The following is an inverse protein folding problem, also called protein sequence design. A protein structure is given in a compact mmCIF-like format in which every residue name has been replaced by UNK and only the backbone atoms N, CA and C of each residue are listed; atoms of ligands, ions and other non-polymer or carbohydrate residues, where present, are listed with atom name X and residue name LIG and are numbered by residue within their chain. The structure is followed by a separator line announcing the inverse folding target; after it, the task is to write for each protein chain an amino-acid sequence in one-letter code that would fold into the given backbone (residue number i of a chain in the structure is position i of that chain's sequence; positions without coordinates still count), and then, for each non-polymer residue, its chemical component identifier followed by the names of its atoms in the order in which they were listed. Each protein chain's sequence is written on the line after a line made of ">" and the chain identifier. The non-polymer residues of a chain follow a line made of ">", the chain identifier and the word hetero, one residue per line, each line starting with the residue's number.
data_IF_338061809506
#
_entry.id   IF_338061809506
#
_cell.length_a   1.000
_cell.length_b   1.000
_cell.length_c   1.000
_cell.angle_alpha   90.00
_cell.angle_beta   90.00
_cell.angle_gamma   90.00
#
_symmetry.space_group_name_H-M   'P 1'
#
loop_
_entity.id
_entity.type
_entity.pdbx_description
1 polymer ?
#
# COMPACT_ATOMS: atom_id res chain seq x y z
N UNK A 1 -3.05 15.24 34.47
CA UNK A 1 -3.00 13.83 34.32
C UNK A 1 -3.95 13.19 32.72
N UNK A 2 -5.32 14.25 32.45
CA UNK A 2 -6.02 14.08 30.99
C UNK A 2 -5.28 14.27 29.86
N UNK A 3 -4.87 15.38 29.95
CA UNK A 3 -4.19 15.51 28.56
C UNK A 3 -2.65 14.19 28.59
N UNK A 4 -2.06 14.23 29.44
CA UNK A 4 -0.92 12.96 28.80
C UNK A 4 -1.99 12.29 28.27
N UNK A 5 -2.81 11.58 29.02
CA UNK A 5 -3.31 10.11 28.61
C UNK A 5 -4.07 10.55 27.15
N UNK A 6 -4.62 11.29 26.48
CA UNK A 6 -5.09 11.67 25.32
C UNK A 6 -3.87 12.11 24.48
N UNK A 7 -2.75 12.33 24.50
CA UNK A 7 -1.63 12.12 24.21
C UNK A 7 -0.97 11.15 23.79
N UNK A 8 -0.99 10.12 24.80
CA UNK A 8 -0.66 8.55 24.24
C UNK A 8 -1.57 7.89 23.89
N UNK A 9 -2.80 8.30 23.95
CA UNK A 9 -3.80 7.41 22.68
C UNK A 9 -3.76 7.83 21.59
N UNK A 10 -3.42 9.21 20.96
CA UNK A 10 -2.87 9.44 19.95
C UNK A 10 -1.54 9.00 19.49
N UNK A 11 -0.51 8.85 20.13
CA UNK A 11 0.75 8.50 19.84
C UNK A 11 0.80 6.86 19.60
N UNK A 12 0.00 6.17 20.24
CA UNK A 12 -0.06 4.69 20.05
C UNK A 12 -0.93 4.10 18.45
N UNK A 13 -2.42 5.39 18.60
CA UNK A 13 -2.87 5.23 17.51
C UNK A 13 -2.52 5.51 16.22
N UNK A 14 -1.30 6.67 16.36
CA UNK A 14 -0.90 6.46 15.31
C UNK A 14 0.62 5.45 14.50
N UNK A 15 1.28 5.05 15.99
CA UNK A 15 1.99 4.17 15.67
C UNK A 15 1.45 2.44 15.26
N UNK A 16 0.25 2.02 15.49
CA UNK A 16 -0.43 0.97 15.19
C UNK A 16 -1.10 1.22 14.14
N UNK A 17 -1.19 2.48 13.32
CA UNK A 17 -1.48 3.00 12.06
C UNK A 17 -0.56 2.40 11.38
N UNK A 18 0.28 3.05 11.36
CA UNK A 18 1.85 2.90 10.67
C UNK A 18 2.01 1.13 10.91
N UNK A 19 2.52 0.58 12.01
CA UNK A 19 3.05 0.03 12.02
C UNK A 19 2.65 -1.54 11.37
N UNK A 20 1.65 -1.96 12.19
CA UNK A 20 0.22 -2.95 11.82
C UNK A 20 -0.12 -2.65 10.59
N UNK A 21 -0.46 -1.47 9.81
CA UNK A 21 -0.98 -1.24 8.40
C UNK A 21 0.33 -1.32 7.44
N UNK A 22 1.76 -1.62 7.68
CA UNK A 22 2.10 -1.67 6.79
C UNK A 22 2.54 -3.22 6.62
N UNK A 23 2.64 -3.91 7.75
CA UNK A 23 2.49 -5.78 8.04
C UNK A 23 1.37 -5.85 7.07
N UNK A 24 0.51 -5.46 7.63
CA UNK A 24 -1.28 -6.12 6.89
C UNK A 24 -1.00 -6.18 5.18
N UNK A 25 -0.96 -4.88 5.18
CA UNK A 25 -0.46 -4.32 3.87
C UNK A 25 0.02 -5.27 2.52
N UNK A 26 1.33 -5.31 3.65
CA UNK A 26 2.48 -6.09 2.80
C UNK A 26 1.95 -7.51 2.83
N UNK A 27 1.36 -8.57 3.78
CA UNK A 27 1.06 -9.58 3.41
C UNK A 27 -0.23 -9.88 2.65
N UNK A 28 -1.39 -8.84 2.70
CA UNK A 28 -2.67 -9.02 1.30
C UNK A 28 -1.69 -9.05 -0.05
N UNK A 29 -0.43 -8.59 0.02
CA UNK A 29 -0.50 -7.75 -1.63
C UNK A 29 0.25 -9.47 -2.23
N UNK A 30 1.54 -9.76 -0.78
CA UNK A 30 1.96 -10.89 -1.35
C UNK A 30 0.90 -12.08 -1.45
N UNK A 31 -0.28 -12.41 -0.65
CA UNK A 31 -1.37 -12.97 -1.00
C UNK A 31 -2.15 -12.92 -2.54
N UNK A 32 -2.55 -12.19 -2.69
CA UNK A 32 -2.73 -11.29 -4.10
C UNK A 32 -1.86 -12.04 -5.47
N UNK A 33 -0.78 -11.49 -5.28
CA UNK A 33 0.45 -11.72 -5.83
C UNK A 33 0.72 -13.15 -6.21
N UNK A 34 0.51 -14.32 -4.56
CA UNK A 34 0.72 -16.21 -5.05
C UNK A 34 -0.55 -16.26 -6.20
N UNK A 35 -1.72 -15.80 -5.43
CA UNK A 35 -2.94 -16.16 -6.37
C UNK A 35 -2.88 -15.72 -7.80
N UNK A 36 -2.49 -14.69 -8.46
CA UNK A 36 -2.12 -14.45 -9.57
C UNK A 36 -0.95 -15.48 -9.87
N UNK A 37 -0.21 -15.72 -9.55
CA UNK A 37 0.98 -16.71 -9.91
C UNK A 37 0.53 -17.72 -10.32
N UNK A 38 -0.83 -18.53 -9.27
CA UNK A 38 -1.15 -19.88 -9.89
C UNK A 38 -1.93 -19.95 -10.80
N UNK A 39 -2.80 -18.53 -10.90
CA UNK A 39 -3.92 -18.72 -12.01
C UNK A 39 -3.11 -18.92 -13.40
N UNK A 40 -1.78 -18.17 -13.20
CA UNK A 40 -1.05 -18.04 -14.83
C UNK A 40 -0.42 -19.33 -14.69
N UNK A 41 -0.03 -20.09 -13.92
CA UNK A 41 0.30 -20.91 -13.67
C UNK A 41 -0.62 -22.57 -14.51
N UNK A 42 -1.87 -22.20 -13.74
CA UNK A 42 -2.56 -23.08 -14.70
C UNK A 42 -3.09 -22.90 -15.81
N UNK A 43 -3.56 -21.71 -16.53
CA UNK A 43 -3.44 -21.23 -17.54
C UNK A 43 -2.40 -21.58 -18.73
N UNK A 44 -1.49 -21.83 -18.25
CA UNK A 44 -0.60 -22.59 -19.01
C UNK A 44 -0.17 -23.91 -19.58
N UNK A 45 -0.95 -24.63 -17.97
CA UNK A 45 -0.68 -26.02 -17.83
C UNK A 45 -2.12 -26.39 -18.86
N UNK A 46 -3.09 -26.40 -18.64
CA UNK A 46 -4.27 -26.09 -19.46
C UNK A 46 -4.28 -25.92 -21.14
N UNK A 47 -3.29 -24.63 -21.55
CA UNK A 47 -2.93 -24.13 -22.93
C UNK A 47 -1.56 -24.71 -23.66
N UNK A 48 -1.25 -26.03 -22.82
CA UNK A 48 0.05 -26.62 -23.19
C UNK A 48 0.41 -27.81 -24.04
N UNK A 49 -0.54 -27.44 -25.44
CA UNK A 49 -1.01 -28.04 -26.39
C UNK A 49 -1.34 -27.21 -27.32
N UNK A 50 -0.31 -26.71 -28.01
CA UNK A 50 -0.06 -25.13 -29.17
C UNK A 50 1.00 -25.64 -29.46
N UNK A 51 1.51 -25.27 -30.54
CA UNK A 51 3.27 -25.18 -31.27
C UNK A 51 3.86 -23.88 -31.05
N UNK A 52 5.04 -23.57 -30.71
CA UNK A 52 5.91 -22.31 -31.04
C UNK A 52 6.04 -21.38 -31.88
N UNK A 53 6.16 -20.09 -31.75
CA UNK A 53 6.71 -19.54 -32.35
C UNK A 53 8.02 -18.02 -32.06
N UNK A 54 9.01 -18.44 -32.35
CA UNK A 54 9.78 -17.33 -31.62
C UNK A 54 9.64 -15.93 -31.14
N UNK A 55 9.92 -15.51 -30.33
CA UNK A 55 9.81 -14.10 -30.08
C UNK A 55 11.45 -13.24 -29.60
N UNK A 56 11.89 -12.55 -30.65
CA UNK A 56 12.84 -11.56 -30.80
C UNK A 56 13.06 -10.11 -29.06
N UNK A 57 13.89 -10.61 -28.67
CA UNK A 57 14.76 -9.26 -28.22
C UNK A 57 13.82 -9.20 -26.90
N UNK A 58 14.92 -10.20 -25.77
CA UNK A 58 14.61 -9.67 -24.45
C UNK A 58 16.14 -8.74 -24.36
N UNK A 59 15.75 -7.49 -24.25
CA UNK A 59 16.45 -6.45 -23.90
C UNK A 59 17.63 -6.73 -22.78
N UNK A 60 18.94 -7.52 -22.62
CA UNK A 60 19.44 -7.54 -21.55
C UNK A 60 19.27 -6.20 -20.35
N UNK A 61 19.21 -6.45 -19.27
CA UNK A 61 19.41 -5.46 -18.42
C UNK A 61 20.77 -4.75 -18.21
N UNK A 62 20.64 -4.11 -18.20
CA UNK A 62 22.05 -2.99 -18.06
C UNK A 62 22.70 -3.05 -16.71
N UNK A 63 24.09 -3.45 -16.77
CA UNK A 63 24.86 -3.48 -14.96
C UNK A 63 24.30 -3.08 -13.82
N UNK A 64 23.80 -3.67 -13.14
CA UNK A 64 23.14 -2.57 -12.08
C UNK A 64 22.00 -2.75 -12.00
N UNK A 65 20.58 -3.30 -12.66
CA UNK A 65 19.29 -3.41 -12.51
C UNK A 65 18.86 -5.13 -11.87
N UNK A 66 19.73 -5.45 -11.35
CA UNK A 66 19.14 -7.00 -10.29
C UNK A 66 18.59 -6.32 -9.61
N UNK A 67 17.57 -7.55 -8.84
CA UNK A 67 16.86 -7.38 -7.61
C UNK A 67 17.41 -6.38 -6.59
N UNK A 68 18.75 -6.57 -6.97
CA UNK A 68 19.83 -5.86 -5.57
C UNK A 68 19.71 -4.45 -6.06
N UNK A 69 19.74 -3.95 -7.32
CA UNK A 69 19.69 -2.90 -7.65
C UNK A 69 20.01 -1.25 -7.00
N UNK A 70 20.67 -0.54 -7.29
CA UNK A 70 20.53 0.94 -6.16
C UNK A 70 19.22 1.63 -5.98
N UNK A 71 18.76 1.24 -7.63
CA UNK A 71 17.46 2.02 -8.58
C UNK A 71 16.42 1.30 -8.15
N UNK A 72 16.43 -0.20 -7.98
CA UNK A 72 15.62 -1.48 -7.33
C UNK A 72 14.88 -0.60 -5.77
N UNK A 73 16.17 -0.67 -4.91
CA UNK A 73 15.67 -0.30 -3.78
C UNK A 73 15.67 1.02 -3.39
N UNK A 74 15.92 1.93 -3.56
CA UNK A 74 15.26 3.38 -3.91
C UNK A 74 13.81 3.77 -4.79
N UNK A 75 13.72 2.88 -5.47
CA UNK A 75 12.08 2.40 -5.93
C UNK A 75 10.98 1.85 -4.67
N UNK A 76 11.77 0.77 -4.30
CA UNK A 76 11.53 0.18 -2.98
C UNK A 76 10.59 1.04 -1.60
N UNK A 77 11.78 1.82 -1.50
CA UNK A 77 12.08 2.61 -0.02
C UNK A 77 10.77 4.41 -0.41
N UNK A 78 10.64 4.33 -1.86
CA UNK A 78 9.40 5.21 -2.17
C UNK A 78 8.13 4.90 -1.87
N UNK A 79 7.76 3.45 -2.08
CA UNK A 79 6.83 3.22 -1.62
C UNK A 79 5.95 2.96 -0.11
N UNK A 80 6.91 2.91 0.70
CA UNK A 80 7.10 2.49 2.20
C UNK A 80 6.99 3.81 2.55
N UNK A 81 7.71 4.67 2.55
CA UNK A 81 7.13 5.95 2.63
C UNK A 81 6.11 6.73 2.72
N UNK A 82 5.66 6.67 1.17
CA UNK A 82 4.35 7.48 0.50
C UNK A 82 3.49 6.73 1.71
N UNK A 83 3.57 4.96 1.61
CA UNK A 83 2.64 4.18 3.11
C UNK A 83 2.45 4.81 4.17
N UNK A 84 4.01 5.07 4.97
CA UNK A 84 4.05 5.69 6.50
C UNK A 84 2.63 6.83 6.48
N UNK A 85 3.91 7.87 5.47
CA UNK A 85 3.22 9.41 5.34
C UNK A 85 1.55 9.59 4.96
N UNK A 86 0.98 8.53 3.90
CA UNK A 86 -0.79 8.79 3.82
C UNK A 86 -1.15 7.70 5.69
N UNK A 87 -0.98 6.88 6.29
CA UNK A 87 -1.48 6.61 7.05
C UNK A 87 -1.30 7.31 8.16
N UNK A 88 -0.18 7.67 8.52
CA UNK A 88 -0.78 9.35 9.18
C UNK A 88 -1.42 10.35 9.16
N UNK A 89 -1.20 10.63 8.16
CA UNK A 89 -2.02 12.09 7.75
C UNK A 89 -3.33 11.34 7.62
N UNK A 90 -3.99 10.18 7.66
CA UNK A 90 -5.70 9.69 7.45
C UNK A 90 -5.81 9.60 9.00
N UNK A 91 -5.54 8.96 9.53
CA UNK A 91 -5.46 8.98 10.75
C UNK A 91 -5.44 10.05 11.93
N UNK A 92 -4.57 11.12 11.66
CA UNK A 92 -4.05 11.75 11.88
C UNK A 92 -5.52 13.50 11.66
N UNK A 93 -5.94 13.13 10.77
CA UNK A 93 -7.14 13.71 10.14
C UNK A 93 -8.30 13.16 10.76
N UNK A 94 -8.64 12.18 11.13
CA UNK A 94 -9.64 11.74 12.16
C UNK A 94 -9.76 12.54 13.54
N UNK A 95 -8.48 11.93 13.65
CA UNK A 95 -8.32 12.10 15.13
C UNK A 95 -8.37 13.69 15.50
N UNK A 96 -7.82 14.85 14.45
CA UNK A 96 -8.25 16.48 14.71
C UNK A 96 -9.48 16.66 13.81
N UNK A 97 -10.22 15.32 13.41
CA UNK A 97 -11.64 15.81 12.78
C UNK A 97 -11.87 16.71 11.75
N UNK A 98 -10.25 16.61 10.92
CA UNK A 98 -10.73 17.40 9.62
C UNK A 98 -10.58 16.09 8.44
N UNK A 99 -11.98 15.37 8.20
CA UNK A 99 -11.86 14.47 7.59
C UNK A 99 -11.91 14.37 6.02
N UNK A 100 -11.83 16.18 5.83
CA UNK A 100 -12.02 16.14 4.01
C UNK A 100 -9.69 16.12 3.86
N UNK A 101 -9.52 16.41 4.86
CA UNK A 101 -8.50 15.96 4.55
C UNK A 101 -7.92 14.84 4.07
N UNK A 102 -8.51 13.79 4.31
CA UNK A 102 -8.28 12.21 3.90
C UNK A 102 -8.27 12.72 1.94
N UNK A 103 -9.65 13.33 1.31
CA UNK A 103 -9.65 13.48 0.07
C UNK A 103 -8.52 14.23 -0.44
N UNK A 104 -7.88 15.06 0.20
CA UNK A 104 -6.05 15.66 -0.55
C UNK A 104 -5.19 14.27 -0.32
N UNK A 105 -5.59 13.71 0.54
CA UNK A 105 -4.22 12.57 0.77
C UNK A 105 -4.55 11.51 -0.22
N UNK A 106 -5.46 11.20 -0.79
CA UNK A 106 -6.24 10.23 -2.42
C UNK A 106 -5.69 10.57 -3.04
N UNK A 107 -5.76 11.85 -3.37
CA UNK A 107 -5.69 12.92 -4.16
C UNK A 107 -4.57 12.78 -5.03
N UNK A 108 -3.40 13.50 -3.94
CA UNK A 108 -1.72 13.47 -4.17
C UNK A 108 -1.21 12.14 -3.98
N UNK A 109 -1.76 11.42 -3.85
CA UNK A 109 -1.17 9.48 -4.04
C UNK A 109 -1.29 9.39 -4.99
N UNK A 110 -2.51 9.18 -5.70
CA UNK A 110 -3.32 8.96 -7.14
C UNK A 110 -2.53 10.26 -7.71
N UNK A 111 -2.32 10.65 -8.21
CA UNK A 111 -1.15 11.81 -9.23
C UNK A 111 0.12 11.26 -9.40
N UNK A 112 0.77 11.22 -8.04
CA UNK A 112 2.64 10.35 -8.18
C UNK A 112 2.28 9.21 -8.85
N UNK A 113 1.54 8.44 -9.43
CA UNK A 113 1.25 7.06 -9.76
C UNK A 113 0.68 6.74 -11.22
N UNK A 114 -0.22 8.15 -11.28
CA UNK A 114 -0.85 7.93 -12.80
C UNK A 114 -0.42 7.38 -13.95
N UNK A 115 1.10 8.50 -14.67
CA UNK A 115 1.62 7.61 -15.45
C UNK A 115 1.78 5.61 -15.23
N UNK A 116 2.64 5.45 -14.27
CA UNK A 116 2.27 4.07 -14.09
C UNK A 116 1.20 3.29 -14.20
N UNK A 117 -0.23 3.80 -13.32
CA UNK A 117 -1.36 2.84 -13.62
C UNK A 117 -1.93 3.09 -14.91
N UNK A 118 -1.52 3.69 -15.64
CA UNK A 118 -2.21 3.82 -16.79
C UNK A 118 -1.54 2.67 -18.17
N UNK A 119 -0.67 2.63 -17.92
CA UNK A 119 0.57 1.47 -18.79
C UNK A 119 0.11 0.01 -18.61
N UNK A 120 0.15 -0.14 -17.19
CA UNK A 120 -0.40 -1.49 -16.60
C UNK A 120 -1.09 -2.09 -15.82
N UNK A 121 -2.32 -2.78 -16.09
CA UNK A 121 -3.64 -2.44 -15.43
C UNK A 121 -3.93 -3.65 -14.20
N UNK A 122 -2.96 -4.72 -14.66
CA UNK A 122 -2.50 -5.09 -13.19
C UNK A 122 -1.60 -4.60 -12.23
N UNK A 123 -1.28 -3.72 -12.40
CA UNK A 123 -0.20 -2.69 -11.60
C UNK A 123 -0.95 -1.98 -10.79
N UNK A 124 -1.89 -1.40 -11.67
CA UNK A 124 -3.50 -0.66 -11.64
C UNK A 124 -4.09 -1.36 -10.55
N UNK A 125 -4.73 -2.53 -10.57
CA UNK A 125 -5.29 -3.40 -9.35
C UNK A 125 -4.40 -3.37 -8.63
N UNK A 126 -3.45 -4.13 -8.20
CA UNK A 126 -2.90 -3.76 -7.11
C UNK A 126 -2.50 -2.69 -6.20
N UNK A 127 -2.83 -1.63 -6.75
CA UNK A 127 -2.08 -0.45 -6.21
C UNK A 127 -3.77 0.15 -5.57
N UNK A 128 -4.65 -0.05 -6.35
CA UNK A 128 -5.88 0.26 -5.83
C UNK A 128 -6.40 -0.73 -4.66
N UNK A 129 -6.30 -2.18 -4.73
CA UNK A 129 -6.20 -3.09 -3.50
C UNK A 129 -5.58 -2.59 -2.76
N UNK A 130 -4.42 -2.58 -2.98
CA UNK A 130 -2.99 -1.82 -1.75
C UNK A 130 -3.96 -0.93 -0.97
N UNK A 131 -4.35 0.18 -1.60
CA UNK A 131 -4.35 1.78 -0.99
C UNK A 131 -5.64 1.47 -0.12
N UNK A 132 -6.63 0.90 -0.70
CA UNK A 132 -7.74 0.67 -0.02
C UNK A 132 -7.79 0.28 1.27
N UNK A 133 -6.69 -0.87 1.16
CA UNK A 133 -6.88 -1.44 2.00
C UNK A 133 -5.85 -0.88 3.94
N UNK A 134 -4.48 0.08 2.85
CA UNK A 134 -4.46 0.75 4.14
C UNK A 134 -5.23 1.91 4.75
N UNK A 135 -6.01 2.55 3.52
CA UNK A 135 -7.25 3.62 4.02
C UNK A 135 -8.27 2.89 5.11
N UNK A 136 -8.68 2.02 5.04
CA UNK A 136 -9.57 0.91 5.66
C UNK A 136 -8.90 0.73 7.14
N UNK A 137 -7.43 0.56 7.03
CA UNK A 137 -7.11 0.27 8.46
C UNK A 137 -6.62 1.57 8.89
N UNK A 138 -6.32 2.55 8.37
CA UNK A 138 -5.69 3.73 9.15
C UNK A 138 -7.17 4.53 9.60
N UNK A 139 -8.25 4.39 8.77
CA UNK A 139 -9.58 5.10 9.00
C UNK A 139 -10.06 4.07 10.58
N UNK A 140 -10.52 2.83 10.40
CA UNK A 140 -10.33 1.86 11.95
C UNK A 140 -9.79 2.10 13.00
N UNK A 141 -8.30 2.30 12.76
CA UNK A 141 -7.41 3.02 13.61
C UNK A 141 -7.81 4.09 14.49
N UNK A 142 -8.35 5.23 13.52
CA UNK A 142 -8.37 6.32 13.82
C UNK A 142 -9.73 6.54 14.63
N UNK A 143 -10.83 5.95 14.15
CA UNK A 143 -11.98 5.78 14.57
C UNK A 143 -12.22 4.88 16.03
N UNK A 144 -11.29 4.12 16.23
CA UNK A 144 -11.15 3.49 17.39
C UNK A 144 -10.50 3.86 18.69
N UNK A 145 -9.68 4.52 18.16
CA UNK A 145 -9.01 5.80 18.75
C UNK A 145 -10.38 6.69 19.51
N UNK A 146 -10.54 7.61 18.53
CA UNK A 146 -11.73 8.34 18.88
C UNK A 146 -12.95 7.64 20.03
N UNK A 147 -13.15 6.50 19.87
CA UNK A 147 -14.06 5.62 20.41
C UNK A 147 -13.75 5.46 21.61
N UNK A 148 -12.36 4.87 22.31
CA UNK A 148 -11.47 4.93 23.30
C UNK A 148 -11.54 6.38 23.75
N UNK A 149 -11.04 7.52 23.11
CA UNK A 149 -11.37 8.94 24.19
C UNK A 149 -12.32 9.21 24.47
N UNK A 150 -13.63 8.86 23.85
CA UNK A 150 -14.96 9.00 24.42
C UNK A 150 -15.09 7.91 25.60
N UNK A 151 -14.67 7.23 25.81
CA UNK A 151 -14.58 6.34 26.90
C UNK A 151 -14.19 6.26 28.14
N UNK A 152 -12.99 6.95 28.02
CA UNK A 152 -12.10 7.18 29.29
C UNK A 152 -11.70 8.97 29.55
N UNK A 153 -12.63 9.63 28.94
CA UNK A 153 -12.38 11.09 28.88
C UNK A 153 -13.92 11.86 29.82
#
# INVERSE_FOLDING_TARGET
>A
MKVLLVIAIWAAALALSVWVGAWLTGRLLARVDAADRAAKKKTADDGGKQVGVASPAAAAPAPGDGVDGARVRAVLRGGWWIGILERLAVTGCILVGFTPGIAVVVAVKGLGRFPQLRDDPAASERFVIGSLVSLLWSAAVGFAALALLGLVT
#
